data_IF_301672723721
#
_entry.id   IF_301672723721
#
_cell.length_a   1.000
_cell.length_b   1.000
_cell.length_c   1.000
_cell.angle_alpha   90.00
_cell.angle_beta   90.00
_cell.angle_gamma   90.00
#
_symmetry.space_group_name_H-M   'P 1'
#
loop_
_entity.id
_entity.type
_entity.pdbx_description
1 polymer ?
#
# COMPACT_ATOMS: atom_id res chain seq x y z
N UNK A 1 41.01 -6.86 -25.39
CA UNK A 1 40.42 -5.70 -24.62
C UNK A 1 39.33 -6.47 -23.89
N UNK A 2 39.24 -6.60 -22.81
CA UNK A 2 38.08 -7.23 -22.13
C UNK A 2 37.06 -6.43 -21.39
N UNK A 3 36.12 -6.41 -21.27
CA UNK A 3 34.88 -5.34 -20.63
C UNK A 3 34.61 -6.00 -20.09
N UNK A 4 34.82 -6.43 -18.54
CA UNK A 4 34.38 -6.14 -17.26
C UNK A 4 33.16 -5.71 -17.30
N UNK A 5 31.98 -6.56 -17.37
CA UNK A 5 30.87 -6.11 -16.73
C UNK A 5 30.86 -5.86 -15.38
N UNK A 6 31.10 -4.97 -14.19
CA UNK A 6 30.58 -4.91 -13.07
C UNK A 6 28.66 -4.43 -13.21
N UNK A 7 29.00 -5.91 -12.64
CA UNK A 7 27.45 -6.46 -11.89
C UNK A 7 27.22 -5.21 -10.55
N UNK A 8 26.99 -4.54 -10.50
CA UNK A 8 27.18 -3.93 -8.99
C UNK A 8 25.87 -4.87 -8.44
N UNK A 9 25.85 -5.67 -7.44
CA UNK A 9 25.15 -6.71 -6.55
C UNK A 9 24.96 -5.70 -5.74
N UNK A 10 24.10 -4.52 -5.77
CA UNK A 10 23.39 -4.31 -4.39
C UNK A 10 22.35 -5.51 -3.58
N UNK A 11 23.51 -5.71 -2.55
CA UNK A 11 22.59 -6.58 -1.70
C UNK A 11 20.99 -7.03 -1.50
N UNK A 12 20.45 -8.00 -1.67
CA UNK A 12 18.73 -7.97 -1.52
C UNK A 12 18.96 -7.38 -0.09
N UNK A 13 17.14 -6.62 0.78
CA UNK A 13 16.93 -6.87 1.96
C UNK A 13 17.40 -7.68 2.96
N UNK A 14 17.24 -8.73 2.43
CA UNK A 14 17.01 -10.18 3.39
C UNK A 14 18.64 -10.49 3.02
N UNK A 15 19.64 -10.47 2.36
CA UNK A 15 21.07 -10.57 2.50
C UNK A 15 21.87 -9.16 3.56
N UNK A 16 21.17 -8.11 3.27
CA UNK A 16 21.72 -7.19 4.06
C UNK A 16 20.94 -7.30 5.36
N UNK A 17 20.21 -7.97 5.80
CA UNK A 17 19.84 -8.30 7.22
C UNK A 17 20.12 -9.56 7.73
N UNK A 18 20.76 -10.48 7.12
CA UNK A 18 21.78 -11.30 7.67
C UNK A 18 22.93 -10.95 7.82
N UNK A 19 23.48 -10.35 6.62
CA UNK A 19 24.75 -9.43 7.11
C UNK A 19 24.96 -8.64 8.23
N UNK A 20 23.57 -8.28 8.71
CA UNK A 20 24.13 -7.03 9.93
C UNK A 20 23.10 -7.63 11.24
N UNK A 21 22.44 -8.29 11.12
CA UNK A 21 22.11 -9.57 12.43
C UNK A 21 21.91 -9.92 12.97
N UNK A 22 22.10 -10.38 14.15
CA UNK A 22 21.90 -11.40 15.09
C UNK A 22 23.08 -12.38 14.94
N UNK A 23 23.17 -12.93 13.37
CA UNK A 23 24.12 -13.96 12.90
C UNK A 23 25.11 -12.93 12.69
N UNK A 24 25.36 -11.73 12.11
CA UNK A 24 26.60 -11.15 11.21
C UNK A 24 27.49 -10.62 12.01
N UNK A 25 28.65 -10.47 11.22
CA UNK A 25 29.94 -9.57 12.27
C UNK A 25 29.37 -8.53 12.10
N UNK A 26 29.77 -8.08 13.69
CA UNK A 26 29.27 -6.55 14.91
C UNK A 26 30.24 -5.70 13.79
N UNK A 27 29.12 -4.82 12.81
CA UNK A 27 29.93 -3.33 12.14
C UNK A 27 29.14 -2.51 12.96
N UNK A 28 29.78 -1.07 13.22
CA UNK A 28 29.24 -0.39 14.71
C UNK A 28 27.83 0.44 14.08
N UNK A 29 27.37 0.80 12.90
CA UNK A 29 26.39 1.22 12.29
C UNK A 29 25.27 0.60 13.04
N UNK A 30 25.10 -0.64 12.70
CA UNK A 30 24.12 -1.27 12.68
C UNK A 30 23.48 -2.28 14.10
N UNK A 31 23.59 -1.52 15.41
CA UNK A 31 23.91 -2.18 17.16
C UNK A 31 22.02 -2.35 16.68
N UNK A 32 21.28 -1.76 16.29
CA UNK A 32 19.92 -2.09 16.69
C UNK A 32 19.82 -3.43 16.04
N UNK A 33 20.16 -3.84 14.84
CA UNK A 33 19.84 -5.25 14.84
C UNK A 33 20.70 -6.15 15.23
N UNK A 34 21.22 -6.14 16.19
CA UNK A 34 21.57 -6.90 17.15
C UNK A 34 20.77 -7.21 18.20
N UNK A 35 19.47 -6.48 18.30
CA UNK A 35 19.09 -6.15 19.49
C UNK A 35 17.62 -7.48 18.64
N UNK A 36 17.45 -8.99 19.63
CA UNK A 36 17.03 -10.11 18.91
C UNK A 36 15.52 -9.74 18.57
N UNK A 37 14.34 -8.55 19.34
CA UNK A 37 13.05 -8.30 19.19
C UNK A 37 13.61 -7.63 17.72
N UNK A 38 14.02 -6.21 17.32
CA UNK A 38 13.67 -5.45 16.25
C UNK A 38 14.35 -6.33 15.27
N UNK A 39 15.57 -7.20 15.71
CA UNK A 39 16.36 -8.40 14.77
C UNK A 39 14.69 -8.94 14.14
N UNK A 40 14.26 -9.85 15.09
CA UNK A 40 13.02 -10.54 14.72
C UNK A 40 11.54 -9.24 13.81
N UNK A 41 11.56 -8.20 14.16
CA UNK A 41 10.78 -7.45 13.88
C UNK A 41 10.88 -6.76 12.51
N UNK A 42 12.02 -6.62 12.23
CA UNK A 42 12.91 -6.20 10.89
C UNK A 42 12.71 -7.83 10.02
N UNK A 43 12.91 -8.47 9.72
CA UNK A 43 12.24 -9.95 9.46
C UNK A 43 11.05 -10.17 9.38
N UNK A 44 10.36 -10.37 10.29
CA UNK A 44 8.89 -10.14 10.06
C UNK A 44 8.09 -9.14 8.96
N UNK A 45 8.96 -8.04 8.43
CA UNK A 45 8.16 -7.28 8.01
C UNK A 45 9.11 -7.61 6.86
N UNK A 46 10.10 -7.88 6.31
CA UNK A 46 10.34 -8.46 5.20
C UNK A 46 10.12 -9.79 4.59
N UNK A 47 9.25 -10.38 5.28
CA UNK A 47 8.68 -11.57 5.04
C UNK A 47 6.86 -10.99 5.22
N UNK A 48 6.30 -10.32 5.24
CA UNK A 48 5.23 -9.79 5.14
C UNK A 48 4.57 -9.65 4.01
N UNK A 49 5.59 -9.19 3.14
CA UNK A 49 5.39 -9.13 1.58
C UNK A 49 4.51 -8.09 1.10
N UNK A 50 4.17 -7.30 1.89
CA UNK A 50 2.78 -6.35 2.07
C UNK A 50 2.63 -5.74 0.41
N UNK A 51 1.32 -5.88 0.24
CA UNK A 51 1.14 -5.25 -1.46
C UNK A 51 -0.44 -4.68 -1.82
N UNK A 52 -0.51 -3.80 -2.69
CA UNK A 52 -1.42 -2.85 -2.36
C UNK A 52 -1.67 -3.27 -4.13
N UNK A 53 -3.14 -3.48 -4.25
CA UNK A 53 -3.30 -3.09 -5.99
C UNK A 53 -4.96 -2.86 -5.80
N UNK A 54 -5.09 -2.00 -6.98
CA UNK A 54 -5.85 -1.24 -7.11
C UNK A 54 -6.76 -1.25 -8.69
N UNK A 55 -7.62 -1.92 -8.67
CA UNK A 55 -8.15 -2.82 -9.63
C UNK A 55 -9.91 -2.74 -10.20
N UNK A 56 -10.11 -2.49 -11.54
CA UNK A 56 -11.58 -2.51 -11.51
C UNK A 56 -12.51 -3.45 -11.21
N UNK A 57 -13.47 -3.69 -10.50
CA UNK A 57 -14.20 -4.70 -9.65
C UNK A 57 -14.68 -6.03 -10.71
N UNK A 58 -14.84 -6.99 -11.01
CA UNK A 58 -14.88 -7.89 -11.87
C UNK A 58 -16.17 -8.07 -11.92
N UNK A 59 -17.03 -8.23 -10.85
CA UNK A 59 -18.54 -8.14 -10.48
C UNK A 59 -19.68 -6.93 -10.67
N UNK A 60 -18.75 -5.30 -11.20
CA UNK A 60 -19.44 -4.22 -10.90
C UNK A 60 -20.31 -4.06 -12.21
N UNK A 61 -21.75 -3.49 -11.76
CA UNK A 61 -22.91 -3.28 -12.81
C UNK A 61 -23.41 -2.14 -12.57
N UNK A 62 -23.18 -1.51 -13.38
CA UNK A 62 -23.36 0.33 -13.59
C UNK A 62 -24.63 0.55 -12.87
N UNK A 63 -25.84 -0.71 -12.87
CA UNK A 63 -27.39 -0.04 -12.28
C UNK A 63 -28.01 -1.59 -11.56
N UNK A 64 -26.82 -1.98 -10.73
CA UNK A 64 -26.96 -2.98 -9.63
C UNK A 64 -28.28 -2.58 -8.86
N UNK A 65 -29.15 -3.23 -8.97
CA UNK A 65 -30.61 -3.11 -8.06
C UNK A 65 -30.18 -4.10 -6.92
N UNK A 66 -30.54 -3.39 -5.96
CA UNK A 66 -30.95 -4.20 -4.81
C UNK A 66 -31.64 -5.54 -4.76
N UNK A 67 -30.97 -6.80 -4.63
CA UNK A 67 -31.18 -8.07 -4.68
C UNK A 67 -30.67 -8.97 -3.84
N UNK A 68 -31.78 -9.26 -2.68
CA UNK A 68 -31.63 -10.15 -1.70
C UNK A 68 -31.20 -11.50 -2.24
N UNK A 69 -31.63 -12.03 -3.12
CA UNK A 69 -31.05 -13.72 -3.38
C UNK A 69 -29.89 -13.69 -4.63
N UNK A 70 -29.43 -12.10 -4.72
CA UNK A 70 -27.96 -12.46 -5.41
C UNK A 70 -27.12 -12.92 -4.59
N UNK A 71 -26.27 -13.52 -5.28
CA UNK A 71 -24.89 -14.54 -5.27
C UNK A 71 -23.90 -13.84 -4.44
N UNK A 72 -23.65 -12.42 -5.12
CA UNK A 72 -22.90 -10.91 -4.46
C UNK A 72 -23.41 -9.98 -4.19
N UNK A 73 -23.28 -9.42 -2.69
CA UNK A 73 -24.12 -8.46 -2.22
C UNK A 73 -24.42 -7.16 -3.35
N UNK A 74 -25.31 -6.36 -3.35
CA UNK A 74 -25.21 -5.12 -3.74
C UNK A 74 -24.38 -4.24 -3.49
N UNK A 75 -24.03 -3.74 -2.40
CA UNK A 75 -22.62 -2.72 -1.97
C UNK A 75 -21.72 -3.77 -2.64
N UNK A 76 -21.09 -4.49 -2.99
CA UNK A 76 -20.27 -4.86 -4.11
C UNK A 76 -20.32 -4.81 -5.23
N UNK A 77 -21.24 -5.16 -6.03
CA UNK A 77 -22.20 -4.70 -7.42
C UNK A 77 -22.18 -3.30 -7.57
N UNK A 78 -22.61 -2.23 -6.90
CA UNK A 78 -22.33 -0.90 -7.43
C UNK A 78 -20.77 -0.70 -7.36
N UNK A 79 -19.82 -0.89 -6.81
CA UNK A 79 -18.43 -0.49 -6.52
C UNK A 79 -17.93 -0.41 -7.82
N UNK A 80 -17.33 0.21 -8.66
CA UNK A 80 -16.36 -0.18 -10.00
C UNK A 80 -15.14 0.21 -9.40
N UNK A 81 -14.13 -0.18 -8.31
CA UNK A 81 -12.95 -0.60 -7.83
C UNK A 81 -12.54 -0.77 -6.42
N UNK A 82 -11.70 -1.96 -7.11
CA UNK A 82 -11.31 -2.93 -5.79
C UNK A 82 -10.01 -2.52 -5.36
N UNK A 83 -9.56 -1.82 -4.23
CA UNK A 83 -8.87 -1.58 -3.42
C UNK A 83 -8.13 -3.31 -2.22
N UNK A 84 -7.13 -4.23 -3.01
CA UNK A 84 -6.34 -5.62 -2.56
C UNK A 84 -5.69 -4.94 -1.53
N UNK A 85 -4.90 -5.16 0.24
CA UNK A 85 -4.52 -5.41 0.90
C UNK A 85 -3.81 -6.54 1.25
N UNK A 86 -3.09 -6.72 0.58
CA UNK A 86 -2.42 -8.26 0.87
C UNK A 86 -0.98 -8.59 2.32
N UNK A 87 -1.08 -9.82 2.41
CA UNK A 87 0.15 -9.81 3.10
C UNK A 87 0.40 -11.89 3.11
N UNK A 88 1.96 -12.02 2.75
CA UNK A 88 2.21 -13.04 2.73
C UNK A 88 2.25 -13.95 4.11
N UNK A 89 2.33 -13.16 5.06
CA UNK A 89 2.44 -14.09 6.69
C UNK A 89 0.57 -14.43 6.73
N UNK A 90 1.09 -15.84 6.94
CA UNK A 90 -0.58 -16.95 7.22
C UNK A 90 -0.58 -16.26 8.40
N UNK A 91 -2.32 -16.55 8.72
CA UNK A 91 -2.63 -16.18 9.68
C UNK A 91 -3.20 -14.56 9.98
N UNK A 92 -2.34 -13.64 8.98
CA UNK A 92 -2.33 -12.35 9.57
C UNK A 92 -4.06 -11.94 9.18
N UNK A 93 -4.86 -12.17 8.38
CA UNK A 93 -5.44 -11.63 8.05
C UNK A 93 -7.51 -12.39 8.29
N UNK A 94 -6.83 -14.12 9.04
CA UNK A 94 -8.16 -14.59 9.40
C UNK A 94 -7.92 -15.77 10.19
N UNK A 95 -6.99 -15.34 11.28
CA UNK A 95 -6.85 -16.50 12.55
C UNK A 95 -6.99 -15.46 13.85
N UNK A 96 -7.31 -16.27 14.45
CA UNK A 96 -7.62 -15.49 16.19
C UNK A 96 -6.60 -15.02 16.52
N UNK A 97 -5.99 -13.72 16.96
CA UNK A 97 -5.10 -13.20 17.85
C UNK A 97 -4.20 -12.44 16.65
N UNK A 98 -4.16 -11.24 16.19
CA UNK A 98 -3.42 -10.01 17.03
C UNK A 98 -3.46 -9.11 15.44
N UNK A 99 -3.59 -8.89 14.34
CA UNK A 99 -3.51 -8.03 13.59
C UNK A 99 -4.65 -7.55 13.16
N UNK A 100 -4.27 -6.20 13.22
CA UNK A 100 -5.57 -4.99 13.00
C UNK A 100 -4.89 -4.33 11.41
N UNK A 101 -5.59 -4.11 10.56
CA UNK A 101 -5.20 -3.09 9.20
C UNK A 101 -5.58 -1.90 9.37
N UNK A 102 -4.83 -1.07 9.20
CA UNK A 102 -5.09 0.30 9.50
C UNK A 102 -5.33 1.12 7.76
N UNK A 103 -6.43 1.32 6.98
CA UNK A 103 -5.96 1.78 5.70
C UNK A 103 -6.71 3.19 6.01
N UNK A 104 -5.56 4.00 4.95
CA UNK A 104 -6.63 5.02 4.50
C UNK A 104 -6.56 5.60 3.15
N UNK A 105 -7.61 5.27 2.53
CA UNK A 105 -7.76 5.03 1.02
C UNK A 105 -8.55 6.90 1.01
N UNK A 106 -7.66 7.54 0.26
CA UNK A 106 -8.36 8.95 -0.55
C UNK A 106 -8.35 8.96 -2.10
N UNK A 107 -9.09 9.85 -2.42
CA UNK A 107 -9.52 9.93 -3.82
C UNK A 107 -8.39 11.08 -4.35
N UNK A 108 -8.01 11.00 -5.48
CA UNK A 108 -7.07 11.77 -5.91
C UNK A 108 -7.34 12.40 -7.30
N UNK A 109 -7.67 13.74 -7.43
CA UNK A 109 -8.03 14.45 -8.34
C UNK A 109 -6.78 14.77 -8.81
N UNK A 110 -6.84 14.46 -10.57
CA UNK A 110 -5.76 14.98 -11.46
C UNK A 110 -6.72 15.58 -12.61
N UNK A 111 -5.77 16.59 -12.51
CA UNK A 111 -6.69 18.12 -13.42
C UNK A 111 -5.56 17.62 -14.29
N UNK A 112 -5.86 17.58 -15.73
CA UNK A 112 -5.11 17.72 -17.09
C UNK A 112 -5.63 18.98 -17.73
N UNK A 113 -5.02 19.77 -18.05
CA UNK A 113 -4.94 21.06 -19.11
C UNK A 113 -4.43 20.85 -20.51
N UNK A 114 -4.76 21.87 -21.34
CA UNK A 114 -4.01 21.40 -22.69
C UNK A 114 -3.35 23.07 -23.06
N UNK A 115 -2.34 22.93 -23.44
CA UNK A 115 -1.57 24.78 -23.47
C UNK A 115 -1.88 24.80 -24.73
N UNK A 116 -1.44 25.88 -25.21
CA UNK A 116 -2.20 27.10 -26.20
C UNK A 116 -1.22 26.00 -27.94
N UNK A 117 -0.41 25.11 -27.78
CA UNK A 117 -0.23 24.44 -28.54
C UNK A 117 -0.98 22.85 -28.75
N UNK A 118 -2.06 22.63 -28.17
CA UNK A 118 -3.02 21.49 -28.00
C UNK A 118 -2.48 20.31 -27.31
N UNK A 119 -1.24 20.06 -26.98
CA UNK A 119 -0.46 19.25 -25.94
C UNK A 119 -1.17 19.39 -24.70
N UNK A 120 -1.42 17.89 -23.84
CA UNK A 120 -2.38 18.30 -23.07
C UNK A 120 -0.68 17.79 -22.20
N UNK A 121 -1.16 18.48 -20.73
CA UNK A 121 -0.28 18.30 -19.80
C UNK A 121 -0.70 18.18 -18.08
N UNK A 122 -0.36 17.57 -16.93
CA UNK A 122 -0.87 17.51 -15.96
C UNK A 122 -0.55 18.59 -14.96
N UNK A 123 -1.84 19.34 -14.66
CA UNK A 123 -1.33 20.67 -14.33
C UNK A 123 -1.52 20.75 -12.43
N UNK A 124 -2.25 19.70 -12.28
CA UNK A 124 -2.73 19.83 -10.53
C UNK A 124 -2.72 18.40 -10.20
N UNK A 125 -2.35 17.81 -9.41
CA UNK A 125 -2.57 16.34 -8.10
C UNK A 125 -3.40 16.97 -7.20
N UNK A 126 -4.82 16.53 -6.54
CA UNK A 126 -5.82 17.15 -5.52
C UNK A 126 -5.82 15.96 -4.73
N UNK A 127 -5.45 15.76 -3.28
CA UNK A 127 -5.85 14.29 -2.57
C UNK A 127 -6.40 15.26 -2.16
N UNK A 128 -8.06 14.19 -1.60
CA UNK A 128 -8.88 14.81 -0.73
C UNK A 128 -7.94 14.98 0.90
N UNK A 129 -8.42 15.63 1.56
CA UNK A 129 -7.96 15.88 2.92
C UNK A 129 -8.62 14.90 3.86
N UNK A 130 -9.92 13.92 3.50
CA UNK A 130 -10.39 13.02 4.56
C UNK A 130 -10.33 11.80 3.87
N UNK A 131 -10.20 10.56 4.52
CA UNK A 131 -10.55 9.12 4.19
C UNK A 131 -11.90 9.13 3.52
N UNK A 132 -11.96 8.54 2.83
CA UNK A 132 -12.92 7.57 1.78
C UNK A 132 -13.71 6.40 2.27
N UNK A 133 -15.15 6.31 2.74
CA UNK A 133 -15.44 4.96 3.35
C UNK A 133 -15.55 4.25 2.25
N UNK A 134 -15.14 2.88 2.12
CA UNK A 134 -15.63 1.70 1.80
C UNK A 134 -17.01 1.73 1.64
N UNK A 135 -18.04 1.16 0.19
CA UNK A 135 -19.16 0.54 0.02
C UNK A 135 -19.06 -0.28 1.21
N UNK A 136 -18.33 -1.75 0.47
CA UNK A 136 -17.76 -3.02 1.43
C UNK A 136 -16.80 -3.04 1.22
N UNK A 137 -16.65 -4.47 2.39
CA UNK A 137 -15.22 -4.95 2.78
C UNK A 137 -15.84 -6.60 2.34
N UNK A 138 -14.41 -7.32 2.28
CA UNK A 138 -14.71 -8.42 1.69
C UNK A 138 -13.14 -9.28 2.95
N UNK A 139 -13.18 -10.02 3.47
CA UNK A 139 -12.06 -10.39 4.04
C UNK A 139 -11.73 -11.93 3.66
N UNK A 140 -10.27 -12.06 3.35
CA UNK A 140 -9.45 -13.31 2.99
C UNK A 140 -8.92 -13.67 3.86
N UNK A 141 -8.18 -15.29 4.31
CA UNK A 141 -7.14 -15.38 4.86
C UNK A 141 -5.82 -14.74 5.17
N UNK A 142 -5.45 -14.02 3.62
CA UNK A 142 -4.22 -12.81 3.09
C UNK A 142 -4.43 -11.76 2.40
N UNK A 143 -5.62 -11.25 2.66
CA UNK A 143 -5.59 -10.42 1.77
C UNK A 143 -7.62 -9.25 2.41
N UNK A 144 -7.06 -8.18 2.59
CA UNK A 144 -8.70 -7.80 2.73
C UNK A 144 -8.92 -7.04 1.56
N UNK A 145 -10.16 -7.27 0.77
CA UNK A 145 -10.90 -6.27 -0.22
C UNK A 145 -11.59 -5.12 -0.16
N UNK A 146 -11.46 -3.48 -0.35
CA UNK A 146 -11.75 -2.37 0.18
C UNK A 146 -13.03 -2.21 -1.33
N UNK A 147 -13.88 -2.31 -1.22
CA UNK A 147 -14.62 -2.01 -2.16
C UNK A 147 -14.94 -0.46 -2.31
N UNK A 148 -14.58 0.14 -3.52
CA UNK A 148 -15.28 1.83 -4.15
C UNK A 148 -16.16 1.96 -4.85
N UNK A 149 -16.42 3.24 -4.76
CA UNK A 149 -17.26 4.01 -6.07
C UNK A 149 -16.30 4.97 -6.88
N UNK A 150 -15.48 5.08 -7.92
CA UNK A 150 -14.46 5.72 -8.40
C UNK A 150 -15.45 6.98 -9.23
N UNK A 151 -15.39 8.38 -9.03
CA UNK A 151 -15.99 9.39 -9.46
C UNK A 151 -15.41 9.45 -11.18
N UNK A 152 -16.56 9.62 -11.86
CA UNK A 152 -16.20 9.42 -13.55
C UNK A 152 -15.48 10.65 -14.13
N UNK A 153 -14.56 10.84 -14.81
CA UNK A 153 -14.15 11.42 -15.52
C UNK A 153 -14.79 12.30 -15.92
N UNK A 154 -14.31 13.59 -15.87
CA UNK A 154 -15.32 14.88 -16.02
C UNK A 154 -14.29 15.58 -16.74
N UNK A 155 -15.09 16.11 -18.37
CA UNK A 155 -14.31 17.55 -19.52
C UNK A 155 -15.13 18.56 -19.07
N UNK A 156 -14.12 19.67 -18.57
CA UNK A 156 -15.06 20.65 -18.74
C UNK A 156 -15.75 21.24 -19.77
N UNK A 157 -16.96 22.36 -19.68
CA UNK A 157 -17.82 22.69 -20.53
C UNK A 157 -16.83 23.24 -22.18
N UNK A 158 -15.83 23.68 -21.61
CA UNK A 158 -14.85 24.48 -22.58
C UNK A 158 -13.52 23.77 -23.27
N UNK A 159 -13.77 22.02 -23.00
CA UNK A 159 -12.52 21.58 -23.62
C UNK A 159 -11.14 21.80 -22.77
N UNK A 160 -11.03 22.26 -22.18
CA UNK A 160 -9.48 23.01 -22.32
C UNK A 160 -8.81 22.23 -20.93
N UNK A 161 -10.03 21.15 -20.37
CA UNK A 161 -8.98 20.79 -18.97
C UNK A 161 -10.46 19.30 -18.62
N UNK A 162 -9.44 18.42 -18.64
CA UNK A 162 -10.00 16.89 -18.02
C UNK A 162 -9.58 16.76 -16.61
N UNK A 163 -10.45 16.51 -15.81
CA UNK A 163 -10.40 15.84 -14.46
C UNK A 163 -10.66 14.00 -14.91
N UNK A 164 -9.18 13.73 -13.89
CA UNK A 164 -9.52 12.13 -13.44
C UNK A 164 -9.18 11.80 -12.12
N UNK A 165 -9.90 10.87 -12.08
CA UNK A 165 -9.94 9.94 -10.76
C UNK A 165 -9.13 9.19 -10.26
N UNK A 166 -8.07 9.36 -9.09
CA UNK A 166 -7.60 8.01 -9.23
C UNK A 166 -7.39 7.95 -7.39
N UNK A 167 -6.66 6.42 -6.55
CA UNK A 167 -6.93 6.38 -5.46
C UNK A 167 -5.17 6.16 -5.17
N UNK A 168 -5.26 7.18 -4.31
CA UNK A 168 -4.35 7.26 -3.23
C UNK A 168 -4.71 6.09 -1.61
N UNK A 169 -3.49 5.66 -1.46
CA UNK A 169 -3.80 4.07 -0.60
C UNK A 169 -2.33 4.41 0.31
N UNK A 170 -2.84 4.48 1.74
CA UNK A 170 -1.59 4.13 2.90
C UNK A 170 -2.18 3.23 3.76
N UNK A 171 -1.77 2.26 3.82
CA UNK A 171 -1.98 1.16 4.87
C UNK A 171 -0.88 0.14 5.55
N UNK A 172 -1.57 0.57 6.89
CA UNK A 172 -0.78 -0.47 8.02
C UNK A 172 -0.88 -1.46 8.73
N UNK A 173 -0.62 -2.31 8.61
CA UNK A 173 -1.23 -3.41 9.36
C UNK A 173 -0.10 -3.64 10.61
N UNK A 174 -0.63 -3.53 11.72
CA UNK A 174 -1.05 -3.77 13.17
C UNK A 174 -0.46 -5.07 13.87
N UNK A 175 0.67 -5.93 14.03
CA UNK A 175 0.48 -6.83 15.19
C UNK A 175 1.32 -7.12 16.28
N UNK A 176 0.57 -7.99 17.04
CA UNK A 176 0.20 -7.55 18.19
C UNK A 176 0.72 -9.15 18.86
N UNK A 177 2.51 -8.53 19.15
CA UNK A 177 3.18 -9.85 20.32
C UNK A 177 3.73 -9.78 21.43
N UNK A 178 3.05 -10.83 22.09
CA UNK A 178 3.28 -10.24 23.68
C UNK A 178 3.26 -8.92 24.17
N UNK A 179 2.05 -8.42 23.68
CA UNK A 179 1.54 -7.58 24.47
C UNK A 179 1.99 -5.97 23.55
N UNK A 180 2.95 -6.56 22.91
CA UNK A 180 3.22 -4.94 22.11
C UNK A 180 3.15 -5.18 20.31
N UNK A 181 2.55 -3.89 19.57
CA UNK A 181 1.85 -3.83 18.74
C UNK A 181 3.36 -3.36 17.57
N UNK A 182 3.53 -4.34 16.66
CA UNK A 182 4.40 -4.42 15.66
C UNK A 182 3.90 -3.79 14.46
N UNK A 183 4.03 -2.23 13.71
CA UNK A 183 3.59 -1.63 13.10
C UNK A 183 4.76 -2.37 11.77
N UNK A 184 3.72 -2.22 10.72
CA UNK A 184 3.98 -2.61 9.24
C UNK A 184 3.71 -2.14 7.81
N UNK A 185 4.79 -1.57 6.99
CA UNK A 185 6.04 -1.74 6.62
C UNK A 185 6.66 -1.59 7.69
N UNK A 186 7.78 -1.88 8.17
CA UNK A 186 9.16 -1.52 8.94
C UNK A 186 9.70 -0.81 7.94
N UNK A 187 10.41 0.61 8.55
CA UNK A 187 11.47 0.76 7.64
C UNK A 187 12.82 0.16 6.94
N UNK A 188 13.55 0.52 5.55
CA UNK A 188 14.91 -0.63 5.45
C UNK A 188 15.54 -0.97 6.64
N UNK A 189 16.42 -2.15 6.27
CA UNK A 189 16.89 -2.94 6.94
C UNK A 189 17.97 -1.91 8.05
N UNK A 190 18.30 -1.30 6.79
CA UNK A 190 19.86 0.02 7.22
C UNK A 190 19.24 1.13 7.36
N UNK A 191 18.18 1.31 8.15
CA UNK A 191 17.06 2.45 8.34
C UNK A 191 17.26 2.40 10.22
N UNK A 192 17.44 2.97 11.33
CA UNK A 192 17.39 3.00 12.54
C UNK A 192 16.22 3.15 13.15
N UNK A 193 15.35 3.90 12.30
CA UNK A 193 14.36 4.71 12.81
C UNK A 193 13.02 3.46 13.70
N UNK A 194 12.78 4.31 14.47
CA UNK A 194 11.75 3.13 15.53
C UNK A 194 10.69 3.83 15.10
N UNK A 195 9.26 3.18 15.65
CA UNK A 195 7.94 3.51 15.93
C UNK A 195 7.85 4.41 16.86
N UNK A 196 7.51 5.43 16.55
CA UNK A 196 6.73 6.48 17.41
C UNK A 196 5.56 7.16 17.38
N UNK A 197 4.65 7.96 18.30
CA UNK A 197 3.62 8.56 18.11
C UNK A 197 2.96 9.18 16.50
N UNK A 198 4.57 9.73 16.17
CA UNK A 198 4.45 10.42 15.51
C UNK A 198 4.38 10.48 13.45
N UNK A 199 4.00 8.75 13.71
CA UNK A 199 3.92 8.10 12.63
C UNK A 199 2.88 7.25 12.58
N UNK A 200 1.79 7.73 13.56
CA UNK A 200 -0.01 7.39 13.85
C UNK A 200 -0.18 7.65 12.30
N UNK A 201 -0.24 8.87 11.60
CA UNK A 201 -1.13 9.44 10.76
C UNK A 201 -0.18 9.58 9.76
N UNK A 202 -0.70 9.26 8.46
CA UNK A 202 -0.09 8.55 7.07
C UNK A 202 -0.17 10.33 6.32
N UNK A 203 0.85 10.14 5.72
CA UNK A 203 1.21 11.33 4.78
C UNK A 203 1.50 11.13 2.95
N UNK A 204 0.49 11.65 2.50
CA UNK A 204 0.05 11.42 1.47
C UNK A 204 1.33 12.31 0.38
N UNK A 205 1.44 13.23 0.83
CA UNK A 205 2.75 14.01 -0.05
C UNK A 205 4.27 13.40 -0.16
N UNK A 206 4.25 12.26 0.53
CA UNK A 206 5.26 11.83 0.62
C UNK A 206 4.88 10.19 0.20
N UNK A 207 5.54 9.69 -0.65
CA UNK A 207 5.70 8.07 -1.23
C UNK A 207 6.95 7.24 -0.33
N UNK A 208 6.58 6.12 -0.08
CA UNK A 208 7.54 5.98 0.90
C UNK A 208 7.79 6.02 2.31
N UNK A 209 6.57 6.03 2.72
CA UNK A 209 7.08 6.45 4.20
C UNK A 209 7.39 5.43 5.17
N UNK A 210 8.19 5.52 6.35
CA UNK A 210 8.15 4.65 6.93
C UNK A 210 6.75 4.33 7.69
N UNK A 211 6.84 2.74 8.17
CA UNK A 211 5.46 2.54 8.89
C UNK A 211 4.12 2.56 7.88
N UNK A 212 4.40 2.91 7.14
CA UNK A 212 2.69 3.17 6.12
C UNK A 212 3.33 2.79 4.35
N UNK A 213 2.17 1.50 4.03
CA UNK A 213 2.62 0.99 2.80
C UNK A 213 2.05 1.53 1.70
N UNK A 214 2.35 2.27 0.73
CA UNK A 214 1.73 3.26 -0.29
C UNK A 214 1.44 2.53 -1.52
N UNK A 215 0.76 2.49 -2.33
CA UNK A 215 0.36 2.67 -3.52
C UNK A 215 1.43 2.44 -4.80
N UNK A 216 2.49 3.12 -4.78
CA UNK A 216 3.60 3.06 -5.40
C UNK A 216 4.52 1.90 -5.62
N UNK A 217 5.12 2.16 -4.17
CA UNK A 217 6.57 1.20 -3.61
C UNK A 217 5.75 -0.05 -2.92
N UNK A 218 4.71 -0.27 -2.53
CA UNK A 218 4.37 -1.87 -2.54
C UNK A 218 3.01 -2.17 -3.71
N UNK A 219 3.08 -1.69 -4.57
CA UNK A 219 2.46 -1.91 -5.76
C UNK A 219 2.13 -3.26 -6.13
N UNK A 220 1.46 -4.15 -5.86
CA UNK A 220 1.64 -5.55 -6.21
C UNK A 220 1.66 -5.74 -8.06
N UNK A 221 2.81 -6.68 -7.86
CA UNK A 221 3.71 -6.77 -9.20
C UNK A 221 2.37 -7.96 -10.06
N UNK A 222 2.03 -8.11 -10.94
CA UNK A 222 1.52 -9.02 -11.78
C UNK A 222 2.29 -9.93 -12.27
N UNK A 223 2.00 -10.93 -11.55
CA UNK A 223 2.32 -11.83 -12.10
C UNK A 223 1.49 -12.12 -13.29
N UNK A 224 2.77 -11.98 -14.58
CA UNK A 224 1.98 -13.21 -15.73
C UNK A 224 2.37 -14.30 -15.31
#
# INVERSE_FOLDING_TARGET
>A
MGVGLVVIMSSTPLESWLANGPFGESHSIDLYLQEPSEAFYRLTSLLAGISISIEKNPAHEQHATFDTHAKIPHAIRSADTVIRLESRLPGVIGSLHSVSIQADCRQCRIIERTNNKGVPYQATVEVADKATRPNAQRLYPDAIELFFTTPTNQISLTGNSRHYYKWAVRAQFVLTHEGENLYLPSPPVKDPTRYSSKWAVPNFEIINQPFWADEVTHKASLND
#
